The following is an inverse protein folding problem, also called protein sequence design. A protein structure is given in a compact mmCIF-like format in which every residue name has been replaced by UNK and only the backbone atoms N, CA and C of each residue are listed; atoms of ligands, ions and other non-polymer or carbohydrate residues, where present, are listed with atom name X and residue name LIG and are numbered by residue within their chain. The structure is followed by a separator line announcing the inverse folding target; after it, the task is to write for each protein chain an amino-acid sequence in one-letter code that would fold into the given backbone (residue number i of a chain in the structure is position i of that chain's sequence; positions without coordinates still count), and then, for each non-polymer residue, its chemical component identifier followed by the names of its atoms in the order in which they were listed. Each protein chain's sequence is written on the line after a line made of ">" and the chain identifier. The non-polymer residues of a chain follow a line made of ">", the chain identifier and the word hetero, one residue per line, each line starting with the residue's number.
data_IF_406269961927
#
_entry.id   IF_406269961927
#
_cell.length_a   1.000
_cell.length_b   1.000
_cell.length_c   1.000
_cell.angle_alpha   90.00
_cell.angle_beta   90.00
_cell.angle_gamma   90.00
#
_symmetry.space_group_name_H-M   'P 1'
#
loop_
_entity.id
_entity.type
_entity.pdbx_description
1 polymer ?
#
# COMPACT_ATOMS: atom_id res chain seq x y z
N UNK A 1 19.14 4.77 -49.56
CA UNK A 1 20.03 4.33 -48.46
C UNK A 1 19.23 5.10 -47.07
N UNK A 2 19.09 5.87 -46.97
CA UNK A 2 18.63 6.61 -45.81
C UNK A 2 17.01 6.02 -45.10
N UNK A 3 16.09 5.68 -46.34
CA UNK A 3 14.73 5.06 -45.94
C UNK A 3 14.93 3.42 -45.48
N UNK A 4 16.29 2.91 -45.97
CA UNK A 4 16.64 1.26 -45.76
C UNK A 4 17.17 1.31 -44.13
N UNK A 5 17.70 2.21 -43.59
CA UNK A 5 17.95 2.69 -42.57
C UNK A 5 17.26 3.33 -41.51
N UNK A 6 16.22 4.01 -42.16
CA UNK A 6 15.32 4.35 -40.61
C UNK A 6 14.27 3.01 -40.47
N UNK A 7 14.12 1.93 -41.65
CA UNK A 7 13.29 1.48 -41.17
C UNK A 7 14.06 0.44 -40.37
N UNK A 8 15.69 -0.22 -40.35
CA UNK A 8 16.01 -1.05 -40.22
C UNK A 8 15.95 -0.85 -38.27
N UNK A 9 16.08 0.74 -38.45
CA UNK A 9 16.15 1.56 -36.84
C UNK A 9 15.17 1.28 -35.59
N UNK A 10 13.65 1.34 -37.05
CA UNK A 10 12.38 1.36 -36.44
C UNK A 10 12.30 -0.05 -35.85
N UNK A 11 12.72 -1.45 -36.58
CA UNK A 11 12.38 -2.48 -36.19
C UNK A 11 13.39 -2.81 -35.39
N UNK A 12 14.64 -2.82 -34.99
CA UNK A 12 15.43 -2.89 -34.31
C UNK A 12 14.92 -2.62 -32.96
N UNK A 13 14.67 -0.87 -32.35
CA UNK A 13 14.37 -0.43 -31.35
C UNK A 13 12.57 -1.35 -30.94
N UNK A 14 11.81 -1.54 -31.94
CA UNK A 14 10.69 -2.11 -31.76
C UNK A 14 10.89 -3.65 -30.77
N UNK A 15 11.90 -4.08 -31.52
CA UNK A 15 12.28 -5.26 -31.01
C UNK A 15 13.13 -5.05 -29.56
N UNK A 16 13.58 -4.22 -29.64
CA UNK A 16 14.29 -3.95 -28.26
C UNK A 16 13.29 -4.00 -26.94
N UNK A 17 12.13 -2.75 -26.84
CA UNK A 17 10.81 -2.49 -26.22
C UNK A 17 10.30 -4.19 -26.43
N UNK A 18 9.97 -4.35 -27.52
CA UNK A 18 9.09 -6.03 -27.19
C UNK A 18 10.19 -6.68 -26.05
N UNK A 19 11.07 -6.88 -26.18
CA UNK A 19 12.14 -8.12 -25.23
C UNK A 19 11.85 -7.06 -23.87
N UNK A 20 12.18 -5.73 -23.57
CA UNK A 20 12.16 -5.45 -22.52
C UNK A 20 10.75 -5.59 -22.23
N UNK A 21 9.93 -5.04 -22.54
CA UNK A 21 8.42 -5.98 -21.96
C UNK A 21 7.86 -6.76 -21.53
N UNK A 22 8.53 -7.84 -21.92
CA UNK A 22 8.87 -9.41 -22.01
C UNK A 22 9.05 -9.71 -20.84
N UNK A 23 10.65 -8.80 -20.67
CA UNK A 23 11.30 -8.61 -19.20
C UNK A 23 10.81 -8.11 -18.16
N UNK A 24 10.16 -7.36 -17.92
CA UNK A 24 9.43 -6.82 -16.94
C UNK A 24 8.56 -7.36 -17.11
N UNK A 25 7.42 -7.52 -17.84
CA UNK A 25 6.01 -8.16 -17.66
C UNK A 25 5.92 -9.47 -17.05
N UNK A 26 7.32 -10.46 -17.34
CA UNK A 26 7.97 -11.77 -16.58
C UNK A 26 8.59 -11.74 -14.82
N UNK A 27 8.80 -10.40 -14.52
CA UNK A 27 9.50 -10.57 -13.41
C UNK A 27 7.96 -9.77 -12.58
N UNK A 28 7.11 -9.11 -13.15
CA UNK A 28 5.81 -8.79 -12.32
C UNK A 28 4.87 -9.94 -11.73
N UNK A 29 5.02 -10.93 -13.13
CA UNK A 29 4.36 -11.84 -12.59
C UNK A 29 4.84 -13.00 -11.66
N UNK A 30 6.41 -13.11 -12.00
CA UNK A 30 7.33 -14.05 -11.03
C UNK A 30 7.70 -13.67 -9.64
N UNK A 31 7.82 -12.47 -9.25
CA UNK A 31 8.16 -11.55 -8.62
C UNK A 31 7.64 -10.48 -7.90
N UNK A 32 6.46 -10.31 -8.33
CA UNK A 32 5.59 -9.01 -7.62
C UNK A 32 6.25 -8.52 -6.73
N UNK A 33 6.54 -9.09 -5.40
CA UNK A 33 7.01 -8.22 -4.19
C UNK A 33 8.72 -7.55 -4.53
N UNK A 34 9.38 -8.12 -5.01
CA UNK A 34 10.94 -7.63 -5.63
C UNK A 34 10.95 -6.47 -6.64
N UNK A 35 9.96 -6.89 -7.50
CA UNK A 35 9.27 -5.80 -7.76
C UNK A 35 9.13 -4.21 -8.02
N UNK A 36 7.91 -4.84 -6.75
CA UNK A 36 6.94 -3.70 -6.02
C UNK A 36 8.50 -2.78 -5.18
N UNK A 37 9.30 -3.18 -4.58
CA UNK A 37 10.78 -2.94 -3.81
C UNK A 37 11.47 -1.99 -4.88
N UNK A 38 11.40 -1.98 -5.97
CA UNK A 38 12.20 -1.02 -7.27
C UNK A 38 10.94 -0.06 -7.71
N UNK A 39 10.50 -0.50 -7.69
CA UNK A 39 9.11 0.43 -7.78
C UNK A 39 8.67 1.63 -6.79
N UNK A 40 9.49 1.64 -4.87
CA UNK A 40 9.50 2.11 -4.42
C UNK A 40 10.08 2.63 -3.97
N UNK A 41 11.61 2.25 -4.50
CA UNK A 41 12.87 3.23 -4.87
C UNK A 41 12.87 4.01 -5.27
N UNK A 42 11.96 3.93 -6.74
CA UNK A 42 12.19 5.14 -7.41
C UNK A 42 11.06 6.31 -7.24
N UNK A 43 9.94 6.09 -6.13
CA UNK A 43 9.21 6.42 -5.77
C UNK A 43 7.73 6.79 -6.36
N UNK A 44 7.22 5.67 -7.31
CA UNK A 44 6.46 5.22 -7.53
C UNK A 44 5.37 3.89 -7.09
N UNK A 45 4.84 4.38 -5.91
CA UNK A 45 4.30 4.08 -4.52
C UNK A 45 2.98 3.73 -5.24
N UNK A 46 2.15 4.17 -6.42
CA UNK A 46 1.46 3.18 -7.25
C UNK A 46 1.15 2.01 -7.60
N UNK A 47 2.55 1.61 -8.43
CA UNK A 47 3.05 0.57 -9.08
C UNK A 47 2.94 -0.43 -7.91
N UNK A 48 3.79 0.38 -6.85
CA UNK A 48 4.31 -0.77 -5.49
C UNK A 48 3.55 -1.46 -4.89
N UNK A 49 2.38 -0.38 -5.18
CA UNK A 49 0.80 -0.56 -3.85
C UNK A 49 0.12 -2.20 -4.86
N UNK A 50 0.16 -1.52 -6.07
CA UNK A 50 -0.28 -2.65 -7.08
C UNK A 50 0.33 -4.06 -6.64
N UNK A 51 1.31 -4.06 -6.41
CA UNK A 51 2.44 -5.14 -6.49
C UNK A 51 2.45 -5.85 -5.66
N UNK A 52 2.16 -5.55 -4.44
CA UNK A 52 1.87 -6.00 -3.20
C UNK A 52 0.85 -6.37 -3.07
N UNK A 53 -0.03 -5.70 -3.34
CA UNK A 53 -1.69 -6.24 -3.42
C UNK A 53 -1.92 -7.86 -4.09
N UNK A 54 -1.22 -7.42 -5.32
CA UNK A 54 -1.09 -9.07 -5.72
C UNK A 54 -0.26 -10.21 -5.33
N UNK A 55 0.71 -10.15 -5.02
CA UNK A 55 1.63 -10.62 -3.47
C UNK A 55 0.93 -11.21 -2.05
N UNK A 56 0.11 -10.42 -1.93
CA UNK A 56 -0.76 -10.17 -1.02
C UNK A 56 -2.06 -11.14 -1.14
N UNK A 57 -2.59 -11.43 -2.45
CA UNK A 57 -3.93 -12.54 -3.02
C UNK A 57 -2.57 -13.70 -3.01
N UNK A 58 -1.67 -13.65 -3.39
CA UNK A 58 -1.05 -15.24 -3.76
C UNK A 58 -0.44 -15.73 -2.36
N UNK A 59 0.14 -14.80 -1.49
CA UNK A 59 1.03 -15.33 -0.22
C UNK A 59 0.21 -14.31 0.69
N UNK A 60 -0.73 -14.65 1.43
CA UNK A 60 -1.37 -13.64 2.60
C UNK A 60 -0.33 -13.83 3.92
N UNK A 61 0.23 -13.10 4.10
CA UNK A 61 0.96 -12.69 5.35
C UNK A 61 0.97 -11.39 5.52
N UNK A 62 0.72 -10.97 7.20
CA UNK A 62 0.90 -9.67 7.80
C UNK A 62 1.67 -8.90 7.15
N UNK A 63 3.09 -9.20 6.93
CA UNK A 63 3.71 -8.32 6.23
C UNK A 63 3.72 -7.72 5.27
N UNK A 64 2.97 -8.69 4.16
CA UNK A 64 2.50 -8.00 2.77
C UNK A 64 1.23 -7.15 3.17
N UNK A 65 0.20 -7.44 4.00
CA UNK A 65 -0.93 -6.95 4.31
C UNK A 65 -0.42 -5.39 4.72
N UNK A 66 0.12 -5.31 5.51
CA UNK A 66 1.08 -3.78 5.91
C UNK A 66 1.90 -3.13 5.33
N UNK A 67 2.16 -3.90 4.02
CA UNK A 67 2.90 -2.95 2.74
C UNK A 67 1.90 -2.78 2.01
N UNK A 68 0.91 -3.02 1.70
CA UNK A 68 -0.68 -2.68 0.74
C UNK A 68 -1.19 -1.42 1.65
N UNK A 69 -1.27 -1.62 2.95
CA UNK A 69 -1.47 -0.43 3.80
C UNK A 69 -0.81 0.97 3.50
N UNK A 70 0.67 0.56 4.33
CA UNK A 70 1.71 2.02 3.99
C UNK A 70 1.61 2.29 2.44
N UNK A 71 1.78 1.92 1.84
CA UNK A 71 1.76 2.32 0.09
C UNK A 71 -0.06 2.82 -0.04
N UNK A 72 -0.81 2.90 0.36
CA UNK A 72 -2.06 3.05 -0.19
C UNK A 72 -2.23 4.44 0.38
N UNK A 73 -1.79 4.75 1.53
CA UNK A 73 -1.40 5.95 3.24
C UNK A 73 -0.76 7.08 1.92
N UNK A 74 0.51 6.38 1.48
CA UNK A 74 0.89 7.68 0.47
C UNK A 74 0.82 7.66 -1.21
N UNK A 75 0.28 7.08 -1.59
CA UNK A 75 -0.90 7.27 -2.52
C UNK A 75 -2.19 8.32 -2.64
N UNK A 76 -2.13 8.07 -1.19
CA UNK A 76 -3.93 8.46 -0.90
C UNK A 76 -5.44 8.03 -1.44
N UNK A 77 -5.05 6.35 -1.07
CA UNK A 77 -6.34 6.00 -1.79
C UNK A 77 -7.26 5.06 -0.08
N UNK A 78 -7.62 6.24 0.15
CA UNK A 78 -8.45 5.70 1.36
C UNK A 78 -8.99 4.82 1.47
N UNK A 79 -10.18 3.94 0.82
CA UNK A 79 -10.85 2.87 -0.04
C UNK A 79 -10.40 2.04 0.41
N UNK A 80 -8.51 1.92 -0.09
CA UNK A 80 -7.92 0.28 -0.33
C UNK A 80 -7.64 0.50 1.76
N UNK A 81 -7.07 1.67 2.26
CA UNK A 81 -6.95 1.56 3.40
C UNK A 81 -7.92 0.95 4.43
N UNK A 82 -9.02 1.13 4.14
CA UNK A 82 -9.48 1.08 4.92
C UNK A 82 -10.16 -0.66 4.77
N UNK A 83 -10.23 -1.23 3.27
CA UNK A 83 -10.82 -2.36 2.74
C UNK A 83 -9.62 -3.31 3.58
N UNK A 84 -7.96 -2.53 3.72
CA UNK A 84 -6.62 -3.84 4.11
C UNK A 84 -6.62 -3.90 5.66
N UNK A 85 -7.36 -2.67 6.36
CA UNK A 85 -7.21 -1.85 7.60
C UNK A 85 -7.86 -3.13 8.53
N UNK A 86 -9.44 -2.95 7.94
CA UNK A 86 -10.16 -3.94 8.31
C UNK A 86 -9.61 -5.73 8.33
N UNK A 87 -8.89 -5.80 7.22
CA UNK A 87 -8.49 -7.13 6.94
C UNK A 87 -7.44 -7.43 7.71
N UNK A 88 -6.16 -6.48 8.29
CA UNK A 88 -5.49 -6.91 8.93
C UNK A 88 -6.09 -6.50 10.92
N UNK A 89 -6.91 -5.97 11.08
CA UNK A 89 -7.35 -5.45 12.27
C UNK A 89 -8.46 -7.46 12.47
N UNK A 90 -8.53 -8.09 11.76
CA UNK A 90 -9.52 -9.02 11.74
C UNK A 90 -8.01 -10.38 11.96
N UNK A 91 -6.72 -9.98 11.85
CA UNK A 91 -6.10 -11.31 11.42
C UNK A 91 -5.39 -11.47 12.70
N UNK A 92 -5.34 -13.21 12.89
CA UNK A 92 -5.22 -13.58 14.12
C UNK A 92 -3.59 -13.74 14.69
N UNK A 93 -2.81 -13.65 13.68
CA UNK A 93 -1.10 -13.33 13.73
C UNK A 93 -0.83 -11.82 14.01
N UNK A 94 -1.70 -10.75 13.30
CA UNK A 94 -1.33 -9.41 13.98
C UNK A 94 -2.27 -9.64 15.52
N UNK A 95 -3.34 -9.73 15.82
CA UNK A 95 -3.25 -9.61 17.06
C UNK A 95 -2.64 -10.32 18.22
N UNK A 96 -1.98 -11.51 18.21
CA UNK A 96 -1.32 -12.10 18.53
C UNK A 96 0.07 -11.24 18.97
N UNK A 97 0.60 -10.70 17.97
CA UNK A 97 1.64 -9.87 17.97
C UNK A 97 1.77 -8.93 18.19
N UNK A 98 0.65 -7.89 18.61
CA UNK A 98 0.58 -6.89 18.76
C UNK A 98 -0.33 -6.26 20.65
N UNK A 99 -0.93 -7.55 20.85
CA UNK A 99 -1.75 -7.59 22.57
C UNK A 99 -2.41 -6.45 22.68
N UNK A 100 -2.89 -5.55 23.97
CA UNK A 100 -3.64 -5.21 24.56
C UNK A 100 -4.36 -3.93 24.13
N UNK A 101 -3.35 -3.03 23.12
CA UNK A 101 -3.68 -1.89 22.72
C UNK A 101 -3.29 -1.87 20.88
N UNK A 102 -3.21 -3.43 20.29
CA UNK A 102 -3.40 -3.06 19.25
C UNK A 102 -4.13 -2.48 17.77
N UNK A 103 -5.47 -2.24 18.20
CA UNK A 103 -6.40 -1.09 17.50
C UNK A 103 -5.42 -0.21 17.65
N UNK A 104 -5.74 0.41 18.90
CA UNK A 104 -4.68 2.08 19.16
C UNK A 104 -3.33 2.19 18.67
N UNK A 105 -2.58 1.13 18.90
CA UNK A 105 -1.27 1.42 17.92
C UNK A 105 -1.20 1.47 16.51
N UNK A 106 -2.30 0.34 15.89
CA UNK A 106 -2.39 0.78 14.30
C UNK A 106 -3.36 1.87 13.99
N UNK A 107 -4.40 2.43 14.60
CA UNK A 107 -5.45 4.05 14.63
C UNK A 107 -4.34 4.83 14.26
N UNK A 108 -3.57 5.08 15.88
CA UNK A 108 -2.40 6.17 15.88
C UNK A 108 -1.51 6.20 14.85
N UNK A 109 -0.71 5.15 14.75
CA UNK A 109 0.39 4.93 13.66
C UNK A 109 -0.21 5.60 12.41
N UNK A 110 -1.47 4.75 12.47
CA UNK A 110 -2.84 5.34 10.85
C UNK A 110 -2.71 6.77 10.77
N UNK A 111 -3.29 7.45 11.50
CA UNK A 111 -3.21 8.95 11.73
C UNK A 111 -1.90 9.53 11.82
N UNK A 112 -0.86 9.37 12.35
CA UNK A 112 0.36 9.96 12.20
C UNK A 112 0.75 9.68 10.65
N UNK A 113 0.67 9.10 10.49
CA UNK A 113 1.27 8.59 8.37
C UNK A 113 0.37 9.46 8.03
N UNK A 114 -1.12 10.02 8.13
CA UNK A 114 -1.57 10.64 7.22
C UNK A 114 -0.86 12.38 7.26
N UNK A 115 -0.99 12.56 8.47
CA UNK A 115 -0.45 13.91 9.39
C UNK A 115 0.94 13.75 8.40
N UNK A 116 1.79 12.90 8.74
CA UNK A 116 3.34 12.97 7.70
C UNK A 116 3.20 13.51 6.04
N UNK A 117 2.15 13.00 5.52
CA UNK A 117 1.81 12.80 4.47
C UNK A 117 0.83 14.34 3.83
N UNK A 118 0.59 15.73 5.16
CA UNK A 118 -0.24 16.32 4.87
C UNK A 118 -1.52 16.63 4.23
N UNK A 119 -2.35 15.45 4.47
CA UNK A 119 -3.93 15.48 4.37
C UNK A 119 -4.86 15.76 5.21
N UNK A 120 -5.56 16.67 4.89
CA UNK A 120 -6.29 17.67 6.10
C UNK A 120 -7.98 16.81 6.29
N UNK A 121 -8.49 15.80 5.44
CA UNK A 121 -9.20 14.92 5.84
C UNK A 121 -9.12 13.34 6.59
N UNK A 122 -8.09 13.30 6.90
CA UNK A 122 -7.33 12.12 7.63
C UNK A 122 -8.35 11.32 8.88
N UNK A 123 -8.41 12.40 9.41
CA UNK A 123 -9.52 11.97 10.78
C UNK A 123 -10.26 11.02 10.52
N UNK A 124 -11.31 11.52 9.20
CA UNK A 124 -12.62 11.17 9.44
C UNK A 124 -12.47 9.48 8.63
N UNK A 125 -11.95 8.88 8.51
CA UNK A 125 -11.00 7.58 7.45
C UNK A 125 -10.40 7.33 8.67
N UNK A 126 -9.80 7.80 10.09
CA UNK A 126 -9.21 6.79 10.57
C UNK A 126 -9.89 7.26 11.54
N UNK A 127 -11.57 7.84 11.95
CA UNK A 127 -12.33 7.19 12.55
C UNK A 127 -12.93 6.63 12.25
N UNK A 128 -13.55 6.32 10.64
CA UNK A 128 -13.90 5.10 10.47
C UNK A 128 -13.52 3.58 10.88
N UNK A 129 -12.20 3.78 10.88
CA UNK A 129 -12.05 2.74 11.61
C UNK A 129 -11.77 2.56 12.79
N UNK A 130 -11.63 3.59 13.72
CA UNK A 130 -11.62 3.54 15.14
C UNK A 130 -13.58 3.54 15.51
N UNK A 131 -14.55 3.85 14.56
CA UNK A 131 -15.67 3.28 14.88
C UNK A 131 -16.41 2.11 15.47
N UNK A 132 -15.66 0.97 14.06
CA UNK A 132 -15.99 -0.13 14.75
C UNK A 132 -15.28 -0.62 16.02
N UNK A 133 -14.31 0.04 16.69
CA UNK A 133 -14.13 -0.35 18.18
C UNK A 133 -14.29 0.72 18.81
N UNK A 134 -15.46 1.59 18.95
CA UNK A 134 -16.00 2.67 19.64
C UNK A 134 -17.15 2.24 20.03
N UNK A 135 -17.76 1.39 19.45
CA UNK A 135 -19.09 1.13 20.10
C UNK A 135 -18.77 -0.32 21.46
N UNK A 136 -17.47 -0.27 21.70
CA UNK A 136 -16.39 -1.31 22.73
C UNK A 136 -15.91 -0.18 23.59
N UNK A 137 -15.96 0.88 24.15
CA UNK A 137 -14.66 1.80 24.49
C UNK A 137 -14.75 3.31 24.64
N UNK A 138 -15.59 3.98 25.93
CA UNK A 138 -15.71 5.33 25.52
C UNK A 138 -14.12 6.39 25.76
N UNK A 139 -13.48 5.60 26.74
CA UNK A 139 -12.11 6.51 27.30
C UNK A 139 -11.48 6.73 26.18
N UNK A 140 -11.80 5.91 25.23
CA UNK A 140 -10.81 5.93 23.82
C UNK A 140 -11.29 6.61 22.90
N UNK A 141 -12.02 7.79 22.61
CA UNK A 141 -12.87 9.08 21.91
C UNK A 141 -12.08 10.22 22.94
N UNK A 142 -11.81 10.31 24.51
CA UNK A 142 -10.97 11.18 25.25
C UNK A 142 -9.55 11.79 24.50
N UNK A 143 -8.74 10.14 24.29
CA UNK A 143 -7.48 10.43 23.55
C UNK A 143 -7.22 11.09 22.44
N UNK A 144 -8.39 10.39 21.68
CA UNK A 144 -7.90 10.79 19.78
C UNK A 144 -8.46 12.04 19.90
N UNK A 145 -9.63 12.67 20.56
CA UNK A 145 -9.75 14.28 20.37
C UNK A 145 -8.66 15.06 21.02
N UNK A 146 -7.50 14.90 22.01
CA UNK A 146 -6.42 15.76 22.83
C UNK A 146 -5.47 15.66 21.37
N UNK A 147 -5.41 14.44 20.54
CA UNK A 147 -4.24 14.75 19.15
C UNK A 147 -4.96 15.47 18.06
N UNK A 148 -5.64 15.60 18.08
CA UNK A 148 -6.69 16.93 16.80
C UNK A 148 -6.00 18.36 17.00
N UNK A 149 -5.34 18.71 18.03
CA UNK A 149 -4.87 19.73 18.41
C UNK A 149 -3.52 20.41 18.06
#
# INVERSE_FOLDING_TARGET
>A
MKRKLLKVGAITLAVVLAIYLIIVGTAIILFPKKTAKVFSNLGDYKVACKLYEIEYHRKPTVKNLQKVIDYSIIVKNDKKVVTYGKKLLANDEYKAEYQDEYYLDFTLSYIKSYYVTGQENSVETALELAIEYKDGNPEYCAKYSAISV
#
